data_IF_120130827922
#
_entry.id   IF_120130827922
#
_cell.length_a   1.000
_cell.length_b   1.000
_cell.length_c   1.000
_cell.angle_alpha   90.00
_cell.angle_beta   90.00
_cell.angle_gamma   90.00
#
_symmetry.space_group_name_H-M   'P 1'
#
loop_
_entity.id
_entity.type
_entity.pdbx_description
1 polymer ?
#
# COMPACT_ATOMS: atom_id res chain seq x y z
N UNK A 1 -8.32 -13.25 10.84
CA UNK A 1 -7.25 -14.16 11.76
C UNK A 1 -6.13 -12.84 10.65
N UNK A 2 -5.17 -12.89 12.07
CA UNK A 2 -4.35 -11.51 11.38
C UNK A 2 -3.26 -12.18 11.17
N UNK A 3 -2.93 -12.18 9.62
CA UNK A 3 -1.41 -12.35 9.00
C UNK A 3 -0.36 -11.11 9.15
N UNK A 4 0.11 -12.11 10.48
CA UNK A 4 1.45 -11.49 10.98
C UNK A 4 2.56 -11.96 9.80
N UNK A 5 2.79 -10.74 8.91
CA UNK A 5 4.00 -11.19 8.07
C UNK A 5 5.55 -11.62 8.86
N UNK A 6 5.87 -12.35 8.69
CA UNK A 6 6.91 -12.70 9.80
C UNK A 6 8.50 -11.63 9.10
N UNK A 7 8.72 -11.58 10.73
CA UNK A 7 10.01 -10.76 11.21
C UNK A 7 11.12 -11.29 10.93
N UNK A 8 11.67 -12.09 9.85
CA UNK A 8 12.79 -13.03 9.60
C UNK A 8 13.50 -12.54 8.39
N UNK A 9 13.98 -11.86 7.65
CA UNK A 9 14.84 -11.57 7.02
C UNK A 9 15.32 -10.19 6.69
N UNK A 10 16.25 -9.51 7.23
CA UNK A 10 17.45 -8.55 7.66
C UNK A 10 18.39 -8.86 8.77
N UNK A 11 18.91 -9.75 8.27
CA UNK A 11 20.46 -9.81 8.81
C UNK A 11 21.35 -9.01 8.33
N UNK A 12 22.07 -7.92 8.86
CA UNK A 12 23.61 -7.23 8.60
C UNK A 12 23.64 -7.06 7.14
N UNK A 13 24.22 -6.29 6.72
CA UNK A 13 25.18 -5.74 5.99
C UNK A 13 25.53 -4.61 5.71
N UNK A 14 26.79 -4.20 7.12
CA UNK A 14 27.19 -2.80 6.16
C UNK A 14 28.85 -3.33 5.13
N UNK A 15 28.71 -1.88 4.71
CA UNK A 15 30.22 -1.78 4.12
C UNK A 15 30.18 -1.95 2.27
N UNK A 16 30.63 -0.48 2.30
CA UNK A 16 31.41 -0.27 1.05
C UNK A 16 30.99 -0.82 -0.43
N UNK A 17 30.72 0.71 -1.12
CA UNK A 17 30.84 0.45 -2.93
C UNK A 17 31.72 2.23 -2.72
N UNK A 18 32.57 2.31 -2.90
CA UNK A 18 33.48 3.29 -3.76
C UNK A 18 33.60 3.07 -5.47
N UNK A 19 32.86 3.93 -5.73
CA UNK A 19 33.22 4.05 -7.11
C UNK A 19 32.81 5.21 -8.34
N UNK A 20 33.68 6.03 -8.26
CA UNK A 20 33.30 7.32 -9.06
C UNK A 20 32.87 7.24 -10.14
N UNK A 21 32.13 7.69 -11.18
CA UNK A 21 32.14 8.17 -12.44
C UNK A 21 31.26 9.38 -12.59
N UNK A 22 32.44 10.45 -13.17
CA UNK A 22 31.94 11.58 -13.47
C UNK A 22 30.80 11.51 -14.74
N UNK A 23 30.11 11.92 -14.70
CA UNK A 23 29.08 12.65 -16.04
C UNK A 23 28.41 14.16 -16.13
N UNK A 24 28.66 14.51 -16.97
CA UNK A 24 28.65 16.35 -16.70
C UNK A 24 26.77 16.87 -16.91
N UNK A 25 26.81 17.35 -15.42
CA UNK A 25 25.85 17.90 -15.34
C UNK A 25 25.52 19.37 -15.12
N UNK A 26 26.26 20.47 -15.28
CA UNK A 26 26.17 21.80 -15.33
C UNK A 26 25.26 22.28 -14.38
N UNK A 27 25.66 22.35 -13.21
CA UNK A 27 24.85 23.53 -12.45
C UNK A 27 26.02 24.04 -10.96
N UNK A 28 27.21 24.64 -11.82
CA UNK A 28 28.13 25.49 -11.32
C UNK A 28 26.86 26.44 -10.52
N UNK A 29 27.16 26.34 -8.71
CA UNK A 29 26.53 27.27 -7.81
C UNK A 29 25.97 26.65 -7.24
N UNK A 30 25.98 26.56 -5.51
CA UNK A 30 25.11 25.50 -4.47
C UNK A 30 24.04 26.19 -4.46
N UNK A 31 23.33 24.96 -5.10
CA UNK A 31 21.37 24.91 -5.27
C UNK A 31 21.65 23.96 -4.27
N UNK A 32 20.23 24.02 -3.26
CA UNK A 32 20.02 22.69 -2.77
C UNK A 32 19.88 22.05 -2.82
N UNK A 33 20.05 21.05 -2.28
CA UNK A 33 20.00 19.47 -2.67
C UNK A 33 18.33 18.74 -3.09
N UNK A 34 17.55 19.39 -2.14
CA UNK A 34 16.27 19.31 -2.17
C UNK A 34 15.86 19.22 -2.98
N UNK A 35 15.71 20.50 -4.25
CA UNK A 35 15.12 21.29 -5.01
C UNK A 35 15.06 19.56 -6.14
N UNK A 36 15.83 19.17 -5.91
CA UNK A 36 16.01 18.07 -7.08
C UNK A 36 14.65 16.51 -6.97
N UNK A 37 14.48 17.12 -5.32
CA UNK A 37 14.02 15.46 -5.07
C UNK A 37 11.86 16.07 -4.72
N UNK A 38 12.33 17.67 -4.32
CA UNK A 38 10.86 17.52 -4.07
C UNK A 38 9.76 17.77 -5.57
N UNK A 39 8.36 17.33 -4.81
CA UNK A 39 7.52 17.37 -6.16
C UNK A 39 6.97 15.69 -5.65
N UNK A 40 5.96 15.48 -6.68
CA UNK A 40 5.39 14.26 -6.87
C UNK A 40 6.17 13.19 -7.69
N UNK A 41 6.04 11.84 -7.46
CA UNK A 41 6.45 11.30 -8.11
C UNK A 41 5.88 9.49 -8.09
N UNK A 42 5.70 8.89 -9.48
CA UNK A 42 4.61 8.04 -10.10
C UNK A 42 5.59 6.81 -10.36
N UNK A 43 5.28 6.00 -9.77
CA UNK A 43 5.49 4.53 -10.18
C UNK A 43 5.64 4.41 -11.95
N UNK A 44 6.69 3.78 -12.09
CA UNK A 44 6.87 3.99 -13.93
C UNK A 44 7.52 2.53 -14.30
N UNK A 45 7.59 1.51 -13.30
CA UNK A 45 8.52 0.02 -13.74
C UNK A 45 8.99 0.25 -12.38
N UNK A 46 9.65 -1.06 -12.71
CA UNK A 46 10.93 -1.36 -11.36
C UNK A 46 11.06 -3.34 -11.67
N UNK A 47 11.46 -4.01 -10.70
CA UNK A 47 10.99 -5.45 -10.23
C UNK A 47 10.23 -5.75 -8.90
N UNK A 48 9.50 -6.45 -9.16
CA UNK A 48 8.80 -6.69 -7.78
C UNK A 48 9.11 -8.46 -7.14
N UNK A 49 9.51 -8.92 -6.72
CA UNK A 49 9.88 -10.31 -6.51
C UNK A 49 10.47 -11.06 -7.31
N UNK A 50 11.46 -10.25 -8.06
CA UNK A 50 12.13 -10.59 -9.40
C UNK A 50 11.57 -10.71 -10.53
N UNK A 51 9.76 -10.07 -10.37
CA UNK A 51 9.28 -10.32 -11.77
C UNK A 51 9.18 -8.60 -12.17
N UNK A 52 9.47 -8.27 -13.39
CA UNK A 52 9.11 -6.96 -14.23
C UNK A 52 7.94 -6.13 -13.93
N UNK A 53 7.80 -4.89 -13.28
CA UNK A 53 6.55 -4.33 -13.68
C UNK A 53 6.70 -3.81 -14.94
N UNK A 54 6.12 -4.67 -15.84
CA UNK A 54 6.01 -4.34 -17.23
C UNK A 54 4.72 -3.36 -17.29
N UNK A 55 4.65 -2.67 -18.85
CA UNK A 55 3.94 -2.01 -19.22
C UNK A 55 2.80 -2.24 -19.02
N UNK A 56 1.61 -3.19 -19.23
CA UNK A 56 0.87 -4.29 -18.97
C UNK A 56 0.72 -4.01 -17.59
N UNK A 57 1.35 -4.37 -16.81
CA UNK A 57 0.89 -4.55 -15.48
C UNK A 57 0.78 -2.95 -14.79
N UNK A 58 1.84 -2.22 -15.38
CA UNK A 58 1.52 -0.86 -15.09
C UNK A 58 -0.22 -0.36 -15.72
N UNK A 59 0.11 -0.55 -16.69
CA UNK A 59 -1.47 -0.08 -17.28
C UNK A 59 -2.79 -0.80 -16.16
N UNK A 60 -2.24 -2.38 -15.84
CA UNK A 60 -3.62 -2.58 -14.85
C UNK A 60 -3.85 -1.73 -13.78
N UNK A 61 -2.79 -1.78 -13.46
CA UNK A 61 -3.17 -0.44 -12.03
C UNK A 61 -3.74 0.39 -12.35
N UNK A 62 -3.40 1.31 -13.16
CA UNK A 62 -3.88 2.52 -13.62
C UNK A 62 -5.51 2.34 -13.73
N UNK A 63 -6.17 1.30 -14.84
CA UNK A 63 -7.37 0.73 -15.11
C UNK A 63 -8.20 0.49 -13.53
N UNK A 64 -7.23 -0.15 -13.00
CA UNK A 64 -8.24 -0.28 -11.60
C UNK A 64 -8.21 0.78 -10.28
N UNK A 65 -7.52 1.90 -10.80
CA UNK A 65 -7.41 2.81 -9.81
C UNK A 65 -6.51 2.79 -8.59
N UNK A 66 -5.40 2.01 -8.64
CA UNK A 66 -4.50 1.82 -8.14
C UNK A 66 -3.20 2.83 -8.28
N UNK A 67 -3.25 3.67 -7.33
CA UNK A 67 -2.09 4.62 -7.69
C UNK A 67 -0.58 4.06 -6.65
N UNK A 68 0.28 4.42 -7.32
CA UNK A 68 1.84 3.99 -6.76
C UNK A 68 2.76 5.63 -6.59
N UNK A 69 2.52 6.62 -5.42
CA UNK A 69 2.53 8.11 -5.89
C UNK A 69 3.85 7.88 -4.20
N UNK A 70 4.75 8.86 -4.50
CA UNK A 70 5.67 9.12 -3.37
C UNK A 70 5.65 10.97 -3.67
N UNK A 71 5.29 11.38 -2.17
CA UNK A 71 5.28 12.77 -2.27
C UNK A 71 6.22 12.98 -1.56
N UNK A 72 7.19 14.08 -1.98
CA UNK A 72 8.12 14.81 -1.24
C UNK A 72 7.68 16.41 -1.33
N UNK A 73 7.48 16.63 -0.14
CA UNK A 73 7.42 18.08 0.37
C UNK A 73 8.63 18.78 0.97
N UNK A 74 8.60 20.38 0.27
CA UNK A 74 9.69 21.30 0.57
C UNK A 74 9.75 21.14 2.21
N UNK A 75 9.34 20.89 2.94
CA UNK A 75 9.29 20.90 4.61
C UNK A 75 10.14 19.61 5.08
N UNK A 76 10.01 18.70 4.20
CA UNK A 76 11.49 17.62 4.79
C UNK A 76 9.79 16.83 4.85
N UNK A 77 8.65 16.58 5.01
CA UNK A 77 7.47 15.62 4.93
C UNK A 77 6.91 15.47 3.35
N UNK A 78 6.78 14.04 3.77
CA UNK A 78 5.73 13.69 2.63
C UNK A 78 5.08 12.29 2.58
N UNK A 79 4.53 11.37 1.72
CA UNK A 79 3.70 10.66 1.67
C UNK A 79 3.97 9.91 0.65
N UNK A 80 4.04 7.98 1.08
CA UNK A 80 4.56 7.13 -0.04
C UNK A 80 2.55 6.43 0.30
N UNK A 81 2.23 6.43 -0.89
CA UNK A 81 1.08 5.43 -1.22
C UNK A 81 1.89 4.22 -2.19
N UNK A 82 1.62 3.46 -1.51
CA UNK A 82 1.98 2.20 -2.00
C UNK A 82 0.90 1.26 -2.27
N UNK A 83 0.20 0.86 -3.83
CA UNK A 83 -0.98 0.53 -3.79
C UNK A 83 -1.91 0.24 -2.98
N UNK A 84 -2.45 1.49 -2.58
CA UNK A 84 -3.61 2.04 -1.82
C UNK A 84 -3.07 2.18 -0.48
N UNK A 85 -1.90 1.42 0.21
CA UNK A 85 -1.66 1.89 1.69
C UNK A 85 -0.60 2.99 1.66
N UNK A 86 -1.48 4.15 2.39
CA UNK A 86 -0.68 5.04 2.39
C UNK A 86 0.13 5.35 3.82
N UNK A 87 1.57 5.83 3.69
CA UNK A 87 2.29 6.13 4.92
C UNK A 87 2.92 7.75 4.98
N UNK A 88 2.33 7.85 5.88
CA UNK A 88 3.35 9.51 6.22
C UNK A 88 4.94 9.17 6.37
N UNK A 89 5.56 10.09 5.99
CA UNK A 89 7.26 9.79 6.11
C UNK A 89 7.88 11.34 6.05
N UNK A 90 8.97 11.39 6.25
CA UNK A 90 10.18 12.06 6.72
C UNK A 90 11.29 12.13 5.72
N UNK A 91 11.55 12.97 5.36
CA UNK A 91 12.91 12.82 4.00
C UNK A 91 14.10 13.99 3.99
N UNK A 92 14.77 13.41 4.17
CA UNK A 92 16.66 14.46 3.89
C UNK A 92 17.28 13.75 2.80
N UNK A 93 17.07 15.04 1.48
CA UNK A 93 18.68 15.05 0.98
C UNK A 93 19.97 15.08 1.53
N UNK A 94 20.88 14.05 1.48
CA UNK A 94 21.85 13.62 2.02
C UNK A 94 23.00 14.24 0.70
N UNK A 95 22.52 14.08 -0.25
CA UNK A 95 23.83 15.04 -1.58
C UNK A 95 22.11 15.20 -3.08
N UNK A 96 23.16 15.54 -4.20
CA UNK A 96 22.04 16.04 -5.31
C UNK A 96 21.65 14.64 -5.76
N UNK A 97 21.93 13.42 -5.74
CA UNK A 97 21.59 12.52 -6.25
C UNK A 97 20.96 10.92 -5.13
N UNK A 98 21.26 11.64 -3.67
CA UNK A 98 20.53 10.45 -2.99
C UNK A 98 19.43 11.43 -2.41
N UNK A 99 18.57 10.79 -1.49
CA UNK A 99 17.69 10.94 -0.57
C UNK A 99 17.14 9.65 0.49
N UNK A 100 17.23 10.05 1.71
CA UNK A 100 17.05 9.12 2.44
C UNK A 100 15.15 9.43 2.77
N UNK A 101 14.78 8.34 2.65
CA UNK A 101 12.74 8.67 3.22
C UNK A 101 12.68 7.54 4.48
N UNK A 102 11.83 8.37 5.57
CA UNK A 102 11.62 7.26 6.85
C UNK A 102 10.54 7.71 6.56
N UNK A 103 10.19 6.40 7.02
CA UNK A 103 8.53 5.78 7.06
C UNK A 103 8.56 4.51 8.26
N UNK A 104 7.36 4.98 9.66
CA UNK A 104 7.02 3.87 10.58
C UNK A 104 8.70 3.03 11.25
N UNK A 105 9.73 4.48 11.39
CA UNK A 105 10.80 4.47 12.04
C UNK A 105 12.10 3.22 11.25
N UNK A 106 11.62 3.07 10.00
CA UNK A 106 12.62 2.38 9.03
C UNK A 106 13.21 3.32 8.33
N UNK A 107 14.68 3.70 7.57
CA UNK A 107 15.11 4.51 6.37
C UNK A 107 15.85 3.90 5.71
N UNK A 108 15.08 4.24 4.72
CA UNK A 108 15.87 3.66 2.66
C UNK A 108 16.31 5.02 1.83
N UNK A 109 17.13 4.77 1.59
CA UNK A 109 18.30 5.93 1.00
C UNK A 109 17.38 5.15 -0.83
N UNK A 110 16.92 6.11 -1.75
CA UNK A 110 16.68 6.75 -2.74
C UNK A 110 17.89 7.02 -3.95
N UNK A 111 17.85 6.31 -4.90
CA UNK A 111 18.58 6.96 -5.56
C UNK A 111 18.16 7.77 -7.30
N UNK A 112 18.59 8.71 -7.03
CA UNK A 112 18.41 9.70 -8.46
C UNK A 112 19.02 9.29 -9.45
N UNK A 113 18.70 8.63 -10.76
CA UNK A 113 19.31 8.22 -11.84
C UNK A 113 18.44 8.84 -13.09
N UNK A 114 19.00 9.28 -14.07
CA UNK A 114 18.91 9.50 -15.18
C UNK A 114 17.15 10.24 -14.93
N UNK A 115 17.09 11.32 -13.83
CA UNK A 115 15.63 11.97 -13.83
C UNK A 115 14.95 10.90 -13.11
N UNK A 116 14.92 9.84 -12.59
CA UNK A 116 14.19 9.01 -12.00
C UNK A 116 14.95 8.97 -10.23
N UNK A 117 13.54 8.26 -9.48
CA UNK A 117 13.62 8.06 -8.15
C UNK A 117 13.70 6.24 -8.34
N UNK A 118 14.89 6.18 -7.89
CA UNK A 118 15.10 4.09 -7.61
C UNK A 118 15.13 3.93 -6.26
N UNK A 119 14.11 3.37 -5.57
CA UNK A 119 14.10 2.44 -4.69
C UNK A 119 14.73 1.26 -4.66
N UNK A 120 16.00 0.31 -3.91
CA UNK A 120 16.40 -0.76 -4.61
C UNK A 120 16.12 -1.68 -2.95
N UNK A 121 15.54 -2.45 -3.29
CA UNK A 121 14.72 -3.83 -2.21
C UNK A 121 15.87 -4.87 -2.92
N UNK A 122 16.10 -6.22 -1.89
CA UNK A 122 17.12 -6.93 -1.73
C UNK A 122 16.35 -8.14 -2.69
N UNK A 123 15.38 -7.88 -3.23
CA UNK A 123 14.70 -8.74 -3.88
C UNK A 123 13.74 -7.88 -5.41
N UNK A 124 14.45 -6.76 -5.66
CA UNK A 124 13.66 -5.74 -6.45
C UNK A 124 13.91 -4.54 -6.31
N UNK A 125 13.52 -3.86 -7.25
CA UNK A 125 13.53 -2.03 -7.30
C UNK A 125 11.80 -1.26 -7.51
N UNK A 126 11.74 -0.30 -7.04
CA UNK A 126 10.62 0.20 -7.43
C UNK A 126 11.30 1.55 -8.06
N UNK A 127 10.85 1.98 -9.60
CA UNK A 127 11.17 3.30 -10.33
C UNK A 127 10.01 3.79 -10.45
N UNK A 128 10.25 5.26 -10.08
CA UNK A 128 9.12 6.38 -10.22
C UNK A 128 9.85 7.73 -10.81
N UNK A 129 9.12 8.13 -11.74
CA UNK A 129 9.32 8.97 -12.50
C UNK A 129 8.89 10.46 -12.25
N UNK A 130 9.17 11.34 -11.83
CA UNK A 130 8.96 13.12 -11.78
C UNK A 130 7.53 12.84 -12.41
N UNK A 131 6.07 13.60 -11.92
CA UNK A 131 5.02 13.67 -12.21
C UNK A 131 4.87 15.33 -12.46
N UNK A 132 4.69 15.75 -13.31
CA UNK A 132 4.43 17.51 -13.69
C UNK A 132 2.97 17.65 -12.54
N UNK A 133 2.45 16.76 -12.19
CA UNK A 133 1.31 17.45 -11.74
C UNK A 133 1.46 16.94 -10.51
N UNK A 134 0.68 17.64 -9.32
CA UNK A 134 0.64 17.27 -8.08
C UNK A 134 -0.63 16.12 -7.57
N UNK A 135 0.13 15.04 -7.01
CA UNK A 135 -0.81 14.03 -6.99
C UNK A 135 -1.10 13.39 -5.32
N UNK A 136 -0.65 15.22 -4.67
CA UNK A 136 -1.38 14.98 -3.10
C UNK A 136 -2.97 14.71 -2.89
N UNK A 137 -3.64 15.24 -4.15
CA UNK A 137 -4.79 14.97 -4.22
C UNK A 137 -5.03 13.17 -4.46
N UNK A 138 -4.70 12.63 -4.93
CA UNK A 138 -4.76 11.11 -5.03
C UNK A 138 -4.25 10.86 -4.14
N UNK A 139 -3.10 10.73 -3.64
CA UNK A 139 -2.59 10.35 -2.21
C UNK A 139 -3.86 10.73 -0.78
N UNK A 140 -4.38 11.65 -0.72
CA UNK A 140 -5.18 11.43 0.01
C UNK A 140 -6.78 11.11 -0.13
N UNK A 141 -7.22 10.92 -1.40
CA UNK A 141 -8.51 9.92 -1.48
C UNK A 141 -8.26 8.98 -1.56
N UNK A 142 -6.79 8.17 -1.91
CA UNK A 142 -6.67 6.82 -1.48
C UNK A 142 -6.60 6.31 0.25
N UNK A 143 -5.77 7.27 0.97
CA UNK A 143 -6.00 7.76 2.07
C UNK A 143 -7.67 7.24 2.95
N UNK A 144 -8.32 7.84 2.46
CA UNK A 144 -9.46 8.23 2.51
C UNK A 144 -10.48 6.92 2.35
N UNK A 145 -10.04 6.40 1.13
CA UNK A 145 -10.70 4.84 1.14
C UNK A 145 -10.16 3.83 2.33
N UNK A 146 -8.68 3.91 2.24
CA UNK A 146 -8.14 2.70 3.31
C UNK A 146 -8.74 3.37 4.40
N UNK A 147 -9.00 4.10 4.62
CA UNK A 147 -9.12 4.60 6.12
C UNK A 147 -11.23 4.11 6.27
N UNK A 148 -11.49 4.03 5.57
CA UNK A 148 -13.24 4.06 5.24
C UNK A 148 -12.99 2.04 5.48
N UNK A 149 -12.36 1.45 4.55
CA UNK A 149 -12.15 0.32 4.77
C UNK A 149 -11.88 -0.57 5.93
N UNK A 150 -10.71 0.19 6.86
CA UNK A 150 -10.89 -0.23 8.23
C UNK A 150 -12.21 -0.09 8.68
N UNK A 151 -12.90 1.30 8.98
CA UNK A 151 -13.93 1.35 9.30
C UNK A 151 -15.13 0.54 9.48
N UNK A 152 -15.27 0.34 8.17
CA UNK A 152 -16.26 -0.97 7.90
C UNK A 152 -15.86 -2.21 8.63
N UNK A 153 -14.58 -3.07 8.23
CA UNK A 153 -13.69 -4.00 9.26
C UNK A 153 -14.06 -3.98 10.37
N UNK A 154 -13.51 -3.11 11.52
CA UNK A 154 -14.24 -2.58 12.92
C UNK A 154 -15.50 -3.28 13.04
N UNK A 155 -16.28 -2.13 12.25
CA UNK A 155 -17.46 -2.40 12.19
C UNK A 155 -18.25 -3.95 12.34
N UNK A 156 -17.62 -4.86 11.51
CA UNK A 156 -18.11 -5.74 11.31
C UNK A 156 -17.27 -7.14 12.76
N UNK A 157 -16.93 -6.77 13.14
CA UNK A 157 -15.98 -7.46 14.28
C UNK A 157 -17.07 -7.65 15.88
N UNK A 158 -18.42 -6.64 15.79
CA UNK A 158 -18.83 -6.25 16.65
C UNK A 158 -20.28 -6.22 16.58
N UNK A 159 -20.81 -7.36 15.35
CA UNK A 159 -22.19 -7.24 15.57
C UNK A 159 -22.98 -8.42 15.76
N UNK A 160 -23.38 -9.03 17.11
CA UNK A 160 -24.31 -10.27 17.42
C UNK A 160 -25.32 -10.45 16.07
N UNK A 161 -24.99 -11.53 15.46
CA UNK A 161 -26.23 -12.76 14.82
C UNK A 161 -26.95 -12.41 15.90
N UNK A 162 -28.33 -11.61 15.64
CA UNK A 162 -29.70 -11.67 16.31
C UNK A 162 -30.14 -13.10 16.05
N UNK A 163 -30.07 -14.30 17.15
CA UNK A 163 -30.57 -15.60 16.66
C UNK A 163 -31.60 -15.34 17.53
N UNK A 164 -32.95 -15.86 17.04
CA UNK A 164 -34.41 -16.09 17.27
C UNK A 164 -34.50 -17.33 17.76
N UNK A 165 -34.74 -18.25 18.65
CA UNK A 165 -35.09 -19.43 18.87
C UNK A 165 -36.69 -19.45 18.94
N UNK A 166 -36.81 -20.65 17.55
CA UNK A 166 -38.46 -20.97 17.05
C UNK A 166 -38.36 -22.40 17.83
N UNK A 167 -39.59 -22.29 19.64
CA UNK A 167 -40.05 -22.82 20.03
C UNK A 167 -41.55 -22.73 20.04
N UNK A 168 -42.41 -23.80 19.81
CA UNK A 168 -41.47 -25.38 19.44
C UNK A 168 -41.03 -25.43 17.80
N UNK A 169 -39.86 -25.89 17.85
CA UNK A 169 -39.52 -26.23 16.31
C UNK A 169 -40.11 -26.30 15.19
N UNK A 170 -39.82 -26.33 14.31
CA UNK A 170 -41.04 -26.35 13.22
C UNK A 170 -40.31 -27.68 12.04
N UNK A 171 -40.73 -28.65 11.63
CA UNK A 171 -40.44 -29.46 10.55
C UNK A 171 -40.90 -28.74 9.39
N UNK A 172 -40.21 -28.91 8.52
CA UNK A 172 -40.41 -28.61 7.50
C UNK A 172 -40.05 -29.82 6.28
N UNK A 173 -40.26 -30.86 6.81
CA UNK A 173 -39.99 -31.96 5.60
C UNK A 173 -39.77 -32.47 6.70
N UNK A 174 -40.41 -34.13 6.52
CA UNK A 174 -40.35 -35.69 7.36
C UNK A 174 -40.83 -36.22 6.25
N UNK A 175 -39.86 -37.52 6.15
CA UNK A 175 -40.29 -38.46 5.08
C UNK A 175 -39.68 -39.79 5.52
N UNK A 176 -39.58 -41.01 5.11
CA UNK A 176 -39.01 -41.87 5.34
C UNK A 176 -37.66 -42.05 5.30
N UNK A 177 -36.87 -41.19 4.48
CA UNK A 177 -35.40 -40.63 4.40
C UNK A 177 -34.98 -39.87 5.07
N UNK A 178 -35.23 -38.60 5.39
CA UNK A 178 -34.94 -37.61 6.70
C UNK A 178 -36.06 -36.51 6.98
N UNK A 179 -36.05 -36.51 8.19
CA UNK A 179 -37.02 -35.15 8.94
C UNK A 179 -35.61 -34.10 9.58
N UNK A 180 -36.81 -32.65 8.74
CA UNK A 180 -35.53 -31.50 8.92
C UNK A 180 -36.34 -30.81 9.46
N UNK A 181 -35.83 -29.90 10.55
CA UNK A 181 -36.68 -28.84 11.52
C UNK A 181 -35.88 -28.27 11.75
N UNK A 182 -36.69 -27.12 11.68
CA UNK A 182 -35.96 -25.54 11.83
C UNK A 182 -36.01 -25.22 13.49
N UNK A 183 -35.11 -24.55 14.10
CA UNK A 183 -34.77 -24.75 15.35
C UNK A 183 -34.39 -22.92 15.63
N UNK A 184 -34.01 -22.20 14.95
CA UNK A 184 -33.79 -21.05 14.45
C UNK A 184 -33.65 -20.24 13.31
N UNK A 185 -34.16 -19.07 13.98
CA UNK A 185 -33.96 -18.07 12.36
C UNK A 185 -33.12 -17.18 12.88
N UNK A 186 -32.22 -16.41 12.09
CA UNK A 186 -31.18 -15.23 11.81
C UNK A 186 -31.70 -14.33 10.88
N UNK A 187 -31.08 -13.36 11.30
CA UNK A 187 -30.36 -12.35 9.82
C UNK A 187 -29.39 -12.02 9.50
N UNK A 188 -28.60 -11.96 8.72
CA UNK A 188 -27.34 -11.54 8.15
C UNK A 188 -27.22 -10.42 8.05
N UNK A 189 -25.93 -9.73 8.22
CA UNK A 189 -25.74 -8.24 7.81
C UNK A 189 -26.43 -7.66 6.87
N UNK A 190 -26.65 -8.39 5.29
CA UNK A 190 -27.24 -8.29 4.11
C UNK A 190 -29.13 -7.92 4.58
N UNK A 191 -29.64 -8.41 5.28
CA UNK A 191 -30.83 -8.51 5.90
C UNK A 191 -31.10 -9.54 4.80
N UNK A 192 -30.70 -10.51 4.88
CA UNK A 192 -31.21 -12.28 4.56
C UNK A 192 -31.50 -12.72 5.54
N UNK A 193 -32.53 -13.47 5.19
CA UNK A 193 -33.09 -14.14 6.36
C UNK A 193 -32.55 -15.76 5.93
N UNK A 194 -31.47 -16.56 7.23
CA UNK A 194 -31.19 -17.56 7.34
C UNK A 194 -32.13 -18.46 8.47
N UNK A 195 -32.06 -19.83 8.76
CA UNK A 195 -32.38 -20.77 8.88
C UNK A 195 -31.60 -21.73 9.33
N UNK A 196 -31.54 -22.11 10.72
CA UNK A 196 -30.79 -23.14 11.77
C UNK A 196 -31.50 -24.47 11.09
N UNK A 197 -31.26 -25.32 11.02
CA UNK A 197 -32.10 -27.25 10.72
C UNK A 197 -31.65 -27.76 11.25
#
# INVERSE_FOLDING_TARGET
>A
MKTTFKKSVLAFLTCVLALAFALTGCSGGGKDPKANFVGSWELSGGTLEGEELTDEYMKMLEDWGVHCVLILDEDGTGALDLFLEVVDLKWEAKDATTVTITAEDESHDMKLKDGKLILEEDDGNLVFTKSDKDLSGTVKKDREAAEKEDEIVEAVEDDDVQKIEISPAVTVADDDLCTITITEKFKDDWGDIGFVV
#
